data_IF_601845665215
#
_entry.id   IF_601845665215
#
_cell.length_a   1.000
_cell.length_b   1.000
_cell.length_c   1.000
_cell.angle_alpha   90.00
_cell.angle_beta   90.00
_cell.angle_gamma   90.00
#
_symmetry.space_group_name_H-M   'P 1'
#
loop_
_entity.id
_entity.type
_entity.pdbx_description
1 polymer ?
#
# COMPACT_ATOMS: atom_id res chain seq x y z
N UNK A 1 6.66 -30.27 11.44
CA UNK A 1 6.85 -30.16 9.93
C UNK A 1 5.50 -29.24 9.16
N UNK A 2 6.46 -28.08 8.78
CA UNK A 2 5.05 -26.77 8.52
C UNK A 2 5.36 -27.72 7.04
N UNK A 3 3.78 -27.91 6.89
CA UNK A 3 3.80 -28.06 4.76
C UNK A 3 4.01 -26.68 4.23
N UNK A 4 4.77 -26.69 3.16
CA UNK A 4 4.84 -25.47 2.54
C UNK A 4 3.69 -25.12 1.43
N UNK A 5 2.88 -23.80 1.71
CA UNK A 5 1.67 -23.79 1.13
C UNK A 5 1.99 -24.33 -0.36
N UNK A 6 0.65 -25.14 -1.48
CA UNK A 6 0.34 -25.53 -2.42
C UNK A 6 0.04 -24.20 -2.74
N UNK A 7 0.33 -23.39 -3.67
CA UNK A 7 -0.56 -22.12 -4.27
C UNK A 7 -1.29 -23.39 -5.39
N UNK A 8 -2.54 -22.62 -5.56
CA UNK A 8 -3.02 -23.22 -7.14
C UNK A 8 -2.72 -23.14 -7.98
N UNK A 9 -2.20 -23.78 -9.02
CA UNK A 9 -1.06 -22.99 -10.17
C UNK A 9 -1.51 -21.85 -11.10
N UNK A 10 -2.45 -21.91 -10.69
CA UNK A 10 -3.31 -20.37 -11.52
C UNK A 10 -2.52 -19.15 -10.91
N UNK A 11 -2.34 -19.24 -9.72
CA UNK A 11 -2.25 -17.94 -9.19
C UNK A 11 -0.74 -17.13 -9.41
N UNK A 12 -0.66 -15.94 -9.35
CA UNK A 12 0.66 -15.20 -10.05
C UNK A 12 1.21 -14.21 -9.34
N UNK A 13 2.46 -14.03 -8.67
CA UNK A 13 3.01 -13.09 -7.80
C UNK A 13 3.95 -12.24 -8.81
N UNK A 14 3.24 -11.00 -8.87
CA UNK A 14 4.45 -10.11 -9.51
C UNK A 14 5.33 -9.17 -8.82
N UNK A 15 5.94 -8.89 -8.33
CA UNK A 15 7.39 -7.76 -7.96
C UNK A 15 7.68 -6.84 -8.81
N UNK A 16 6.77 -5.49 -8.56
CA UNK A 16 7.39 -4.08 -9.85
C UNK A 16 8.01 -3.39 -8.51
N UNK A 17 9.53 -3.25 -9.23
CA UNK A 17 10.64 -2.63 -8.81
C UNK A 17 11.10 -1.63 -9.30
N UNK A 18 11.98 -0.73 -8.77
CA UNK A 18 12.54 0.41 -9.22
C UNK A 18 12.81 1.69 -8.55
N UNK A 19 13.42 2.20 -8.98
CA UNK A 19 14.03 3.56 -8.38
C UNK A 19 12.51 4.59 -7.47
N UNK A 20 12.60 5.34 -6.46
CA UNK A 20 11.91 6.42 -6.05
C UNK A 20 11.25 7.10 -6.99
N UNK A 21 9.89 7.31 -7.65
CA UNK A 21 9.29 8.49 -8.67
C UNK A 21 9.11 7.29 -10.01
N UNK A 22 9.95 6.10 -10.25
CA UNK A 22 10.13 5.39 -11.22
C UNK A 22 8.00 5.08 -11.81
N UNK A 23 7.08 5.34 -10.95
CA UNK A 23 5.79 5.28 -11.31
C UNK A 23 5.12 4.14 -11.06
N UNK A 24 6.21 3.16 -9.88
CA UNK A 24 5.40 2.00 -9.61
C UNK A 24 3.70 2.04 -8.90
N UNK A 25 3.58 2.64 -7.96
CA UNK A 25 2.24 3.07 -8.02
C UNK A 25 1.23 3.32 -8.80
N UNK A 26 2.08 4.35 -9.46
CA UNK A 26 0.73 4.89 -10.92
C UNK A 26 0.92 3.47 -11.41
N UNK A 27 1.55 2.85 -11.81
CA UNK A 27 1.39 1.65 -12.60
C UNK A 27 0.58 0.20 -11.83
N UNK A 28 0.84 0.36 -10.54
CA UNK A 28 -0.36 -0.43 -10.01
C UNK A 28 -1.78 -0.17 -9.93
N UNK A 29 -1.89 1.41 -9.35
CA UNK A 29 -3.20 1.82 -9.41
C UNK A 29 -3.84 2.11 -11.00
N UNK A 30 -3.18 2.13 -11.90
CA UNK A 30 -3.82 2.00 -13.01
C UNK A 30 -4.35 0.38 -13.57
N UNK A 31 -3.36 -0.79 -12.88
CA UNK A 31 -3.48 -2.23 -12.84
C UNK A 31 -5.23 -2.33 -12.49
N UNK A 32 -5.10 -2.08 -11.44
CA UNK A 32 -6.42 -2.00 -10.83
C UNK A 32 -7.85 -1.77 -10.93
N UNK A 33 -7.25 0.10 -11.88
CA UNK A 33 -8.46 0.33 -12.66
C UNK A 33 -8.79 -0.39 -13.75
N UNK A 34 -7.87 -0.54 -14.54
CA UNK A 34 -8.45 -1.95 -15.65
C UNK A 34 -9.55 -3.16 -15.05
N UNK A 35 -8.33 -3.95 -13.71
CA UNK A 35 -9.28 -4.91 -13.42
C UNK A 35 -10.71 -4.96 -12.70
N UNK A 36 -10.79 -3.68 -12.23
CA UNK A 36 -12.56 -3.16 -11.74
C UNK A 36 -13.39 -3.25 -13.14
N UNK A 37 -12.65 -2.57 -14.29
CA UNK A 37 -13.06 -2.07 -15.54
C UNK A 37 -13.42 -3.20 -16.12
N UNK A 38 -13.21 -4.54 -15.68
CA UNK A 38 -13.65 -5.71 -16.37
C UNK A 38 -14.02 -6.60 -15.44
N UNK A 39 -14.66 -6.21 -14.10
CA UNK A 39 -15.60 -6.53 -13.23
C UNK A 39 -14.92 -7.67 -12.51
N UNK A 40 -13.20 -7.63 -12.14
CA UNK A 40 -12.78 -8.24 -11.44
C UNK A 40 -12.48 -7.48 -9.67
N UNK A 41 -12.86 -8.15 -9.08
CA UNK A 41 -12.89 -8.07 -7.24
C UNK A 41 -11.19 -7.11 -7.10
N UNK A 42 -11.22 -6.44 -6.62
CA UNK A 42 -9.75 -5.87 -6.32
C UNK A 42 -9.71 -5.61 -4.87
N UNK A 43 -8.56 -5.97 -4.10
CA UNK A 43 -8.13 -5.63 -2.82
C UNK A 43 -7.22 -5.71 -2.63
N UNK A 44 -6.61 -5.54 -1.07
CA UNK A 44 -5.46 -4.50 -0.68
C UNK A 44 -5.31 -3.18 -0.24
N UNK A 45 -3.86 -2.63 -0.45
CA UNK A 45 -3.39 -1.42 -0.15
C UNK A 45 -2.56 -0.87 -0.62
N UNK A 46 -2.54 0.49 -1.23
CA UNK A 46 -1.48 1.34 -1.84
C UNK A 46 -1.39 2.69 -0.98
N UNK A 47 -0.06 2.92 -0.69
CA UNK A 47 0.04 4.26 -0.43
C UNK A 47 0.56 5.44 -1.70
N UNK A 48 0.36 6.85 -0.76
CA UNK A 48 0.31 7.72 -1.86
C UNK A 48 0.76 9.02 -1.01
N UNK A 49 2.14 9.42 -1.14
CA UNK A 49 2.73 10.79 -0.92
C UNK A 49 1.81 11.66 -1.48
N UNK A 50 1.49 12.49 -0.46
CA UNK A 50 0.53 14.29 -0.98
C UNK A 50 1.23 14.71 0.03
N UNK A 51 1.32 16.12 -0.71
CA UNK A 51 1.43 17.80 -0.08
C UNK A 51 0.71 17.60 1.46
N UNK A 52 0.92 17.79 2.28
CA UNK A 52 0.30 18.44 4.03
C UNK A 52 0.81 19.54 4.10
N UNK A 53 0.17 20.46 5.50
CA UNK A 53 0.52 22.03 5.99
C UNK A 53 1.76 22.01 6.34
N UNK A 54 2.47 21.04 6.76
CA UNK A 54 3.39 21.09 7.58
C UNK A 54 4.68 20.10 6.53
N UNK A 55 4.54 19.72 6.00
CA UNK A 55 5.30 18.57 4.78
C UNK A 55 4.64 17.24 4.05
N UNK A 56 5.37 16.64 3.37
CA UNK A 56 4.41 15.69 2.75
C UNK A 56 3.96 14.91 3.64
N UNK A 57 2.82 14.11 3.38
CA UNK A 57 1.63 13.34 4.07
C UNK A 57 1.94 11.87 3.39
N UNK A 58 2.24 10.88 3.76
CA UNK A 58 2.03 9.32 3.57
C UNK A 58 0.27 9.03 3.28
N UNK A 59 -0.55 8.74 2.81
CA UNK A 59 -1.75 8.13 2.89
C UNK A 59 -2.10 7.21 2.70
N UNK A 60 -2.64 5.87 3.04
CA UNK A 60 -2.84 4.47 2.76
C UNK A 60 -4.01 4.64 2.75
N UNK A 61 -4.44 3.63 1.19
CA UNK A 61 -6.12 3.31 0.72
C UNK A 61 -6.19 2.24 0.71
N UNK A 62 -7.36 1.18 0.73
CA UNK A 62 -7.90 0.55 0.94
C UNK A 62 -8.54 0.50 -0.35
N UNK A 63 -8.49 -0.51 -0.88
CA UNK A 63 -8.35 -0.80 -2.80
C UNK A 63 -9.75 -1.64 -2.71
N UNK A 64 -10.50 -2.47 -1.69
CA UNK A 64 -11.57 -2.62 -1.58
C UNK A 64 -12.63 -1.68 -1.56
N UNK A 65 -12.15 -0.91 -0.46
CA UNK A 65 -13.40 0.01 -0.19
C UNK A 65 -13.41 1.55 -0.70
N UNK A 66 -11.83 1.79 -1.07
CA UNK A 66 -11.55 3.21 -1.39
C UNK A 66 -11.40 4.29 -0.10
N UNK A 67 -11.50 3.54 1.07
CA UNK A 67 -11.06 4.32 2.60
C UNK A 67 -9.83 4.81 2.52
N UNK A 68 -9.84 5.89 3.01
CA UNK A 68 -8.06 6.68 3.18
C UNK A 68 -7.63 6.44 4.57
N UNK A 69 -6.66 6.23 4.79
CA UNK A 69 -6.14 6.98 5.93
C UNK A 69 -4.84 7.42 6.10
N UNK A 70 -4.43 8.36 7.07
CA UNK A 70 -2.95 9.24 6.96
C UNK A 70 -2.19 7.71 7.80
N UNK A 71 -0.97 7.62 6.93
CA UNK A 71 0.04 6.86 7.53
C UNK A 71 1.08 7.15 8.27
N UNK A 72 1.76 8.26 7.95
CA UNK A 72 2.63 8.68 7.90
C UNK A 72 2.58 10.51 7.62
N UNK A 73 3.50 11.10 8.90
CA UNK A 73 3.90 12.53 8.55
C UNK A 73 5.25 12.40 7.85
N UNK A 74 6.00 13.33 7.35
CA UNK A 74 6.93 13.87 7.48
C UNK A 74 7.61 14.43 8.26
N UNK A 75 8.67 14.22 9.19
CA UNK A 75 8.89 14.44 10.32
C UNK A 75 9.68 16.19 9.65
N UNK A 76 9.96 16.83 10.94
CA UNK A 76 9.95 18.38 10.30
C UNK A 76 11.40 18.55 9.98
N UNK A 77 12.01 19.08 9.37
CA UNK A 77 13.07 19.46 8.79
C UNK A 77 14.20 19.53 10.10
N UNK A 78 13.92 19.94 10.96
CA UNK A 78 15.23 20.18 12.39
C UNK A 78 15.32 18.80 13.38
N UNK A 79 13.71 18.19 12.89
CA UNK A 79 13.80 16.86 14.11
C UNK A 79 14.82 15.69 12.91
N UNK A 80 15.54 15.72 12.05
CA UNK A 80 15.95 14.74 11.20
C UNK A 80 17.10 14.73 11.43
N UNK A 81 17.59 14.28 12.40
CA UNK A 81 18.89 14.10 13.07
C UNK A 81 19.63 12.88 12.15
N UNK A 82 20.79 12.89 11.82
CA UNK A 82 21.72 11.79 11.20
C UNK A 82 21.06 10.27 11.79
N UNK A 83 20.50 9.39 11.17
CA UNK A 83 19.60 7.98 11.30
C UNK A 83 18.04 8.23 12.14
N UNK A 84 17.63 9.35 12.00
CA UNK A 84 16.16 9.74 12.40
C UNK A 84 15.42 9.43 11.37
N UNK A 85 14.38 8.51 11.62
CA UNK A 85 12.89 8.27 10.79
C UNK A 85 12.68 9.42 9.91
N UNK A 86 12.75 9.59 8.25
CA UNK A 86 12.22 10.67 7.95
C UNK A 86 10.11 10.96 8.01
N UNK A 87 9.93 9.56 8.37
CA UNK A 87 8.45 9.50 8.65
C UNK A 87 8.18 9.17 10.06
N UNK A 88 6.95 10.20 10.47
CA UNK A 88 6.37 9.71 11.44
C UNK A 88 4.79 9.16 10.97
N UNK A 89 5.28 7.47 11.84
CA UNK A 89 3.64 6.94 11.30
C UNK A 89 3.01 6.88 12.62
N UNK A 90 1.99 6.57 11.93
CA UNK A 90 0.56 6.26 12.54
C UNK A 90 0.19 5.18 13.16
N UNK A 91 0.66 4.60 14.62
CA UNK A 91 0.42 3.04 14.91
C UNK A 91 -0.97 2.65 14.27
N UNK A 92 -1.78 4.06 14.68
CA UNK A 92 -3.55 3.18 14.39
C UNK A 92 -3.80 3.09 12.65
N UNK A 93 -2.82 3.52 11.92
CA UNK A 93 -3.06 3.34 10.46
C UNK A 93 -2.32 2.20 9.96
N UNK A 94 -1.37 1.85 10.76
CA UNK A 94 -0.48 0.70 10.46
C UNK A 94 -0.94 -0.69 11.03
N UNK A 95 -1.88 -0.93 11.96
CA UNK A 95 -2.95 -1.85 12.22
C UNK A 95 -4.51 -1.99 11.78
N UNK A 96 -4.74 -0.63 10.96
CA UNK A 96 -5.90 -0.72 10.37
C UNK A 96 -5.17 -1.20 8.82
N UNK A 97 -4.28 -0.79 8.08
CA UNK A 97 -3.78 -1.66 7.16
C UNK A 97 -3.67 -3.16 7.24
N UNK A 98 -3.26 -3.69 8.44
CA UNK A 98 -3.01 -5.32 9.20
C UNK A 98 -4.22 -5.82 9.03
N UNK A 99 -5.26 -4.98 9.32
CA UNK A 99 -6.85 -5.32 9.44
C UNK A 99 -7.12 -5.78 7.77
N UNK A 100 -6.88 -4.78 7.07
CA UNK A 100 -7.28 -4.66 5.61
C UNK A 100 -6.90 -6.03 4.81
N UNK A 101 -5.51 -6.03 5.58
CA UNK A 101 -4.71 -7.20 4.75
C UNK A 101 -5.24 -8.35 4.82
N UNK A 102 -5.85 -8.69 6.19
CA UNK A 102 -6.43 -10.17 6.62
C UNK A 102 -7.57 -10.02 6.16
N UNK A 103 -8.19 -9.08 5.86
CA UNK A 103 -9.81 -9.33 5.04
C UNK A 103 -9.78 -9.60 3.92
N UNK A 104 -8.54 -8.92 3.26
CA UNK A 104 -9.08 -8.88 1.70
C UNK A 104 -9.07 -10.25 0.70
N UNK A 105 -9.71 -11.34 1.18
CA UNK A 105 -9.62 -12.50 0.69
C UNK A 105 -11.18 -12.57 0.78
N UNK A 106 -11.97 -13.09 -0.40
CA UNK A 106 -11.50 -13.00 -1.33
C UNK A 106 -11.25 -12.43 -2.19
N UNK A 107 -10.12 -12.05 -3.07
CA UNK A 107 -10.09 -10.59 -4.38
C UNK A 107 -9.76 -11.43 -5.16
N UNK A 108 -9.84 -11.03 -6.49
CA UNK A 108 -9.35 -11.71 -8.31
C UNK A 108 -8.13 -10.77 -8.29
N UNK A 109 -7.72 -9.68 -7.50
CA UNK A 109 -5.99 -9.12 -7.71
C UNK A 109 -5.97 -8.51 -6.35
N UNK A 110 -4.93 -8.97 -5.56
CA UNK A 110 -4.61 -7.97 -4.31
C UNK A 110 -3.14 -7.49 -4.86
N UNK A 111 -3.41 -5.99 -4.31
CA UNK A 111 -2.46 -5.13 -4.33
C UNK A 111 -1.42 -4.90 -3.34
N UNK A 112 -0.56 -4.82 -3.14
CA UNK A 112 0.33 -4.41 -2.07
C UNK A 112 1.47 -3.35 -2.43
N UNK A 113 1.08 -2.47 -2.29
CA UNK A 113 2.01 -0.93 -2.16
C UNK A 113 2.72 -0.87 -1.10
N UNK A 114 4.07 -0.07 -1.25
CA UNK A 114 5.32 -0.09 -0.08
C UNK A 114 4.51 0.96 1.15
N UNK A 115 4.07 0.06 2.44
CA UNK A 115 3.53 0.70 3.75
C UNK A 115 4.04 1.17 4.50
#
# INVERSE_FOLDING_TARGET
MVMAPHWPDDRRLFVLTGESGAGKTTRCRALARTARAVGLRVGGVTALEQAGPDGAERWVEDMGSGERRLLARQAPPGAIAAGEPRWELGEAALAWVSDVLSGACPTDLLLVDEV
#
